data_IF_474976332564
#
_entry.id   IF_474976332564
#
_cell.length_a   1.000
_cell.length_b   1.000
_cell.length_c   1.000
_cell.angle_alpha   90.00
_cell.angle_beta   90.00
_cell.angle_gamma   90.00
#
_symmetry.space_group_name_H-M   'P 1'
#
loop_
_entity.id
_entity.type
_entity.pdbx_description
1 polymer ?
#
# COMPACT_ATOMS: atom_id res chain seq x y z
N UNK A 1 -9.67 -30.02 0.73
CA UNK A 1 -10.79 -29.40 0.43
C UNK A 1 -10.40 -28.25 -0.68
N UNK A 2 -11.22 -28.26 -1.61
CA UNK A 2 -10.88 -27.60 -2.99
C UNK A 2 -11.02 -26.05 -2.86
N UNK A 3 -10.59 -25.54 -3.26
CA UNK A 3 -9.88 -24.08 -3.40
C UNK A 3 -11.05 -23.51 -3.69
N UNK A 4 -11.88 -22.15 -3.63
CA UNK A 4 -12.56 -21.49 -4.07
C UNK A 4 -12.25 -21.11 -5.34
N UNK A 5 -12.57 -21.67 -6.13
CA UNK A 5 -11.90 -20.25 -7.48
C UNK A 5 -13.30 -20.02 -7.80
N UNK A 6 -12.73 -18.58 -7.95
CA UNK A 6 -13.83 -17.57 -8.11
C UNK A 6 -14.19 -17.03 -9.72
N UNK A 7 -15.00 -17.76 -10.09
CA UNK A 7 -15.40 -17.61 -11.82
C UNK A 7 -15.97 -16.58 -11.29
N UNK A 8 -16.03 -15.65 -12.57
CA UNK A 8 -17.02 -14.50 -12.83
C UNK A 8 -17.56 -14.74 -14.47
N UNK A 9 -18.71 -15.04 -14.45
CA UNK A 9 -19.88 -15.45 -15.92
C UNK A 9 -20.04 -14.04 -16.59
N UNK A 10 -19.43 -13.48 -17.62
CA UNK A 10 -19.92 -12.64 -18.70
C UNK A 10 -20.71 -13.41 -19.48
N UNK A 11 -21.09 -12.91 -20.61
CA UNK A 11 -21.76 -13.07 -21.58
C UNK A 11 -21.07 -13.87 -23.08
N UNK A 12 -19.83 -13.60 -22.18
CA UNK A 12 -18.53 -13.90 -23.43
C UNK A 12 -17.85 -14.89 -23.11
N UNK A 13 -17.78 -15.03 -21.80
CA UNK A 13 -16.95 -15.97 -21.39
C UNK A 13 -16.92 -16.70 -20.01
N UNK A 14 -16.49 -17.88 -19.10
CA UNK A 14 -16.43 -17.77 -17.54
C UNK A 14 -14.59 -17.19 -17.11
N UNK A 15 -14.74 -16.00 -16.48
CA UNK A 15 -13.62 -15.41 -16.20
C UNK A 15 -13.06 -15.87 -15.08
N UNK A 16 -11.97 -16.79 -14.53
CA UNK A 16 -11.42 -17.30 -13.88
C UNK A 16 -10.67 -16.09 -13.27
N UNK A 17 -10.12 -15.96 -11.83
CA UNK A 17 -9.77 -14.77 -10.86
C UNK A 17 -8.20 -14.62 -11.68
N UNK A 18 -7.75 -15.79 -12.28
CA UNK A 18 -6.18 -15.59 -12.88
C UNK A 18 -6.19 -15.06 -14.28
N UNK A 19 -7.17 -15.11 -14.94
CA UNK A 19 -7.26 -15.02 -16.52
C UNK A 19 -7.17 -13.58 -16.73
N UNK A 20 -6.31 -13.19 -17.51
CA UNK A 20 -5.93 -12.18 -18.05
C UNK A 20 -7.22 -11.21 -18.60
N UNK A 21 -7.82 -10.39 -18.22
CA UNK A 21 -9.06 -9.84 -18.90
C UNK A 21 -8.59 -8.80 -19.52
N UNK A 22 -9.43 -9.12 -20.90
CA UNK A 22 -9.65 -8.25 -22.36
C UNK A 22 -10.39 -6.44 -22.07
N UNK A 23 -10.32 -6.45 -23.19
CA UNK A 23 -11.30 -4.74 -22.93
C UNK A 23 -12.29 -5.34 -23.03
N UNK A 24 -13.41 -6.40 -23.79
CA UNK A 24 -14.36 -7.14 -23.61
C UNK A 24 -14.76 -7.57 -22.50
N UNK A 25 -13.80 -7.67 -21.35
CA UNK A 25 -14.14 -8.68 -20.02
C UNK A 25 -14.52 -7.12 -19.30
N UNK A 26 -13.97 -6.44 -19.60
CA UNK A 26 -13.59 -5.37 -18.63
C UNK A 26 -14.97 -4.43 -18.76
N UNK A 27 -15.49 -4.74 -19.96
CA UNK A 27 -16.91 -4.11 -20.57
C UNK A 27 -17.91 -4.61 -19.65
N UNK A 28 -17.96 -5.90 -20.08
CA UNK A 28 -19.21 -6.55 -19.90
C UNK A 28 -19.54 -7.22 -18.00
N UNK A 29 -18.22 -6.97 -17.10
CA UNK A 29 -18.30 -6.79 -15.79
C UNK A 29 -18.67 -5.56 -15.66
N UNK A 30 -17.97 -4.67 -16.15
CA UNK A 30 -19.09 -3.09 -15.84
C UNK A 30 -20.55 -3.13 -15.98
N UNK A 31 -21.24 -3.73 -17.08
CA UNK A 31 -22.35 -3.94 -17.18
C UNK A 31 -22.91 -4.78 -16.19
N UNK A 32 -22.39 -5.67 -15.70
CA UNK A 32 -23.20 -6.54 -14.82
C UNK A 32 -23.21 -5.95 -13.03
N UNK A 33 -21.86 -5.41 -13.21
CA UNK A 33 -21.73 -5.14 -11.59
C UNK A 33 -21.60 -3.46 -11.62
N UNK A 34 -22.84 -2.72 -11.24
CA UNK A 34 -22.55 -1.00 -11.43
C UNK A 34 -21.66 -0.61 -10.46
N UNK A 35 -21.37 -1.17 -9.38
CA UNK A 35 -20.20 -0.75 -8.50
C UNK A 35 -19.05 -0.91 -8.38
N UNK A 36 -18.41 -1.71 -9.81
CA UNK A 36 -16.80 -2.11 -10.39
C UNK A 36 -16.29 -1.40 -11.37
N UNK A 37 -15.43 -0.29 -10.70
CA UNK A 37 -14.97 0.79 -11.31
C UNK A 37 -13.68 -0.25 -12.06
N UNK A 38 -12.95 -0.28 -13.48
CA UNK A 38 -11.69 -1.06 -13.35
C UNK A 38 -11.02 0.13 -14.27
N UNK A 39 -9.61 0.49 -13.92
CA UNK A 39 -8.77 1.75 -14.21
C UNK A 39 -7.26 0.84 -14.13
N UNK A 40 -7.15 1.06 -15.70
CA UNK A 40 -5.94 0.66 -16.09
C UNK A 40 -4.34 1.62 -16.16
N UNK A 41 -3.77 1.51 -15.10
CA UNK A 41 -2.89 2.35 -14.57
C UNK A 41 -1.32 2.09 -15.73
N UNK A 42 -0.71 3.05 -15.89
CA UNK A 42 0.25 2.99 -17.17
C UNK A 42 0.82 3.95 -16.62
N UNK A 43 2.40 3.76 -15.99
CA UNK A 43 3.12 4.47 -15.25
C UNK A 43 4.06 4.45 -16.41
N UNK A 44 4.52 5.68 -16.94
CA UNK A 44 5.24 6.24 -18.06
C UNK A 44 4.71 7.45 -18.54
N UNK A 45 5.69 8.43 -18.13
CA UNK A 45 5.74 10.11 -18.72
C UNK A 45 4.92 11.09 -18.23
N UNK A 46 5.35 11.92 -17.02
CA UNK A 46 5.50 12.88 -16.89
C UNK A 46 4.11 14.22 -17.69
N UNK A 47 2.68 13.34 -17.82
CA UNK A 47 1.51 14.13 -17.30
C UNK A 47 0.41 13.57 -16.32
N UNK A 48 1.15 13.51 -15.24
CA UNK A 48 0.47 13.22 -14.14
C UNK A 48 -0.10 13.74 -13.06
N UNK A 49 -0.36 15.46 -13.79
CA UNK A 49 -1.56 16.10 -12.82
C UNK A 49 -3.04 15.97 -12.95
N UNK A 50 -3.46 15.46 -14.12
CA UNK A 50 -4.30 15.27 -14.85
C UNK A 50 -4.92 13.85 -14.12
N UNK A 51 -4.01 12.90 -13.87
CA UNK A 51 -4.44 11.79 -13.70
C UNK A 51 -4.28 11.31 -12.17
N UNK A 52 -3.99 12.03 -11.41
CA UNK A 52 -4.41 12.10 -9.96
C UNK A 52 -5.75 12.78 -9.53
N UNK A 53 -6.14 13.96 -10.04
CA UNK A 53 -7.16 14.06 -10.46
C UNK A 53 -8.64 13.35 -10.66
N UNK A 54 -7.85 12.10 -11.41
CA UNK A 54 -8.98 11.50 -12.13
C UNK A 54 -8.96 10.32 -10.59
N UNK A 55 -8.59 10.09 -9.68
CA UNK A 55 -8.70 9.68 -8.66
C UNK A 55 -9.30 10.04 -7.63
N UNK A 56 -10.27 10.64 -8.58
CA UNK A 56 -11.75 11.11 -7.53
C UNK A 56 -12.71 9.51 -7.63
N UNK A 57 -12.67 8.65 -6.45
CA UNK A 57 -13.69 8.06 -6.22
C UNK A 57 -14.69 8.43 -6.79
N UNK A 58 -15.82 7.92 -7.82
CA UNK A 58 -16.52 8.62 -8.41
C UNK A 58 -17.40 9.79 -7.85
N UNK A 59 -17.48 10.61 -8.63
CA UNK A 59 -19.17 11.68 -8.50
C UNK A 59 -20.15 10.59 -8.12
N UNK A 60 -19.89 10.20 -6.16
CA UNK A 60 -21.39 10.37 -5.62
C UNK A 60 -20.74 10.80 -4.20
N UNK A 61 -22.04 11.36 -3.87
CA UNK A 61 -22.57 12.29 -3.12
C UNK A 61 -21.82 11.59 -1.63
N UNK A 62 -20.95 12.85 -0.77
CA UNK A 62 -20.88 12.56 0.58
C UNK A 62 -20.13 10.83 1.26
N UNK A 63 -19.42 11.14 0.14
CA UNK A 63 -18.20 10.15 0.49
C UNK A 63 -17.02 10.94 1.52
N UNK A 64 -17.14 11.50 3.00
CA UNK A 64 -16.05 11.81 3.79
C UNK A 64 -15.52 10.54 3.98
N UNK A 65 -14.04 10.38 3.30
CA UNK A 65 -13.49 9.67 3.58
C UNK A 65 -12.66 9.76 5.11
N UNK A 66 -13.86 10.13 6.02
CA UNK A 66 -14.18 10.42 7.60
C UNK A 66 -14.17 8.65 8.64
N UNK A 67 -14.20 7.46 7.84
CA UNK A 67 -13.88 6.21 8.22
C UNK A 67 -12.55 6.38 8.65
N UNK A 68 -11.68 6.76 10.04
CA UNK A 68 -10.94 6.62 10.41
C UNK A 68 -9.84 5.34 10.00
N UNK A 69 -9.12 5.55 8.93
CA UNK A 69 -8.34 4.65 8.12
C UNK A 69 -7.52 4.03 9.93
N UNK A 70 -7.43 2.38 9.84
CA UNK A 70 -6.94 2.02 11.09
C UNK A 70 -5.38 1.93 10.36
N UNK A 71 -4.25 2.03 11.42
CA UNK A 71 -2.71 1.56 11.11
C UNK A 71 -2.46 0.18 11.49
N UNK A 72 -1.69 -0.19 10.44
CA UNK A 72 -1.54 -1.72 10.90
C UNK A 72 -0.37 -1.94 11.98
N UNK A 73 -0.42 -2.97 12.81
CA UNK A 73 0.57 -3.51 13.91
C UNK A 73 1.65 -4.47 13.00
N UNK A 74 2.84 -4.15 12.88
CA UNK A 74 3.82 -4.70 12.65
C UNK A 74 4.32 -5.58 13.18
N UNK A 75 4.26 -6.07 14.60
CA UNK A 75 4.28 -7.35 15.18
C UNK A 75 3.09 -8.58 15.16
N UNK A 76 2.02 -8.41 14.17
CA UNK A 76 0.86 -9.22 13.79
C UNK A 76 0.07 -8.83 12.80
N UNK A 77 0.92 -8.74 11.83
CA UNK A 77 0.80 -7.72 10.42
C UNK A 77 -0.40 -8.39 9.70
N UNK A 78 -0.02 -9.68 9.63
CA UNK A 78 -1.23 -10.57 9.05
C UNK A 78 -2.65 -10.84 10.03
N UNK A 79 -2.60 -10.67 11.01
CA UNK A 79 -3.68 -10.48 11.76
C UNK A 79 -4.24 -8.67 11.95
N UNK A 80 -3.63 -7.79 11.60
CA UNK A 80 -3.79 -6.51 12.03
C UNK A 80 -4.57 -6.20 10.16
N UNK A 81 -4.09 -6.78 9.05
CA UNK A 81 -4.68 -6.88 7.87
C UNK A 81 -6.08 -7.58 7.77
N UNK A 82 -6.19 -8.62 8.11
CA UNK A 82 -7.78 -9.21 8.33
C UNK A 82 -8.49 -8.83 9.38
N UNK A 83 -7.89 -8.20 10.44
CA UNK A 83 -8.96 -7.20 11.58
C UNK A 83 -9.51 -5.87 11.06
N UNK A 84 -9.01 -5.56 10.08
CA UNK A 84 -8.58 -3.79 9.97
C UNK A 84 -9.41 -4.02 8.05
N UNK A 85 -9.38 -5.52 7.51
CA UNK A 85 -9.41 -4.95 5.76
C UNK A 85 -10.22 -4.11 5.30
N UNK A 86 -11.30 -3.79 5.88
CA UNK A 86 -12.56 -2.98 5.55
C UNK A 86 -12.11 -1.78 5.92
N UNK A 87 -11.28 -0.82 6.58
CA UNK A 87 -10.76 0.17 7.11
C UNK A 87 -9.45 0.61 6.53
N UNK A 88 -8.58 -0.01 5.72
CA UNK A 88 -7.94 -0.13 4.31
C UNK A 88 -8.29 0.37 3.10
N UNK A 89 -7.42 1.00 2.48
CA UNK A 89 -7.87 1.46 1.00
C UNK A 89 -6.51 0.03 0.29
N UNK A 90 -7.34 -0.75 -0.55
CA UNK A 90 -7.00 -1.64 -1.48
C UNK A 90 -6.52 -0.99 -2.46
N UNK A 91 -5.32 -1.94 -2.96
CA UNK A 91 -4.48 -1.43 -4.25
C UNK A 91 -4.07 -2.09 -4.89
N UNK A 92 -4.31 -2.03 -6.31
CA UNK A 92 -3.15 -3.16 -6.95
C UNK A 92 -2.34 -1.88 -7.97
N UNK A 93 -0.73 -2.57 -7.64
CA UNK A 93 0.22 -1.97 -8.04
C UNK A 93 0.33 -2.43 -9.63
N UNK A 94 1.33 -0.98 -10.27
CA UNK A 94 1.26 -1.41 -11.70
C UNK A 94 2.10 -2.62 -12.12
N UNK A 95 3.06 -3.94 -10.57
CA UNK A 95 3.38 -4.74 -11.08
C UNK A 95 2.37 -5.93 -10.93
N UNK A 96 1.10 -5.75 -11.00
CA UNK A 96 0.01 -6.30 -10.07
C UNK A 96 0.11 -7.05 -9.04
N UNK A 97 0.92 -6.89 -8.26
CA UNK A 97 0.71 -7.01 -6.53
C UNK A 97 -0.53 -6.30 -6.56
N UNK A 98 -0.90 -7.13 -5.34
CA UNK A 98 -2.09 -6.68 -4.45
C UNK A 98 -1.60 -5.74 -3.13
N UNK A 99 -2.04 -5.08 -2.69
CA UNK A 99 -1.34 -3.75 -1.31
C UNK A 99 -2.75 -3.53 -0.73
N UNK A 100 -2.12 -2.93 0.44
CA UNK A 100 -2.83 -2.52 1.26
C UNK A 100 -2.46 -1.26 1.81
N UNK A 101 -2.89 -0.12 1.82
CA UNK A 101 -2.83 0.83 2.26
C UNK A 101 -3.62 1.37 3.37
N UNK A 102 -2.42 1.53 4.89
CA UNK A 102 -3.46 1.96 6.00
C UNK A 102 -3.35 3.49 6.27
N UNK A 103 -4.02 3.70 7.35
CA UNK A 103 -3.82 5.48 7.86
C UNK A 103 -3.13 5.72 8.43
N UNK A 104 -1.56 5.22 8.64
CA UNK A 104 -0.20 5.23 9.37
C UNK A 104 0.60 5.32 7.98
N UNK A 105 -0.02 5.47 6.71
CA UNK A 105 1.01 5.49 5.88
C UNK A 105 2.07 4.11 5.52
N UNK A 106 1.52 3.19 5.95
CA UNK A 106 1.93 1.95 5.96
C UNK A 106 1.31 0.75 4.17
N UNK A 107 2.22 0.67 3.41
CA UNK A 107 1.87 0.04 2.34
C UNK A 107 2.60 -1.51 2.31
N UNK A 108 1.19 -2.23 2.71
CA UNK A 108 1.88 -3.66 2.62
C UNK A 108 1.30 -4.62 0.93
N UNK A 109 2.53 -5.44 0.93
CA UNK A 109 1.86 -5.97 -0.71
C UNK A 109 1.84 -7.79 -0.23
N UNK A 110 0.79 -8.51 -0.74
CA UNK A 110 0.55 -9.54 0.10
C UNK A 110 1.12 -10.94 -1.03
N UNK A 111 1.37 -11.54 -0.60
CA UNK A 111 1.83 -13.27 -1.67
C UNK A 111 0.18 -13.71 -2.14
N UNK A 112 0.38 -15.06 -2.75
CA UNK A 112 -0.83 -15.55 -2.97
C UNK A 112 -1.52 -16.28 -2.20
N UNK A 113 -1.11 -16.35 -1.26
CA UNK A 113 -1.83 -16.92 0.26
C UNK A 113 -2.15 -15.60 1.18
N UNK A 114 -2.39 -14.52 0.57
CA UNK A 114 -2.92 -13.37 1.20
C UNK A 114 -2.13 -13.01 2.32
N UNK A 115 -0.71 -13.37 2.70
CA UNK A 115 0.02 -12.82 3.89
C UNK A 115 0.97 -12.06 2.79
N UNK A 116 1.22 -11.19 4.09
CA UNK A 116 2.18 -9.87 3.93
C UNK A 116 3.66 -10.60 3.20
N UNK A 117 3.93 -10.25 2.13
CA UNK A 117 5.39 -10.41 1.47
C UNK A 117 6.19 -8.95 1.98
N UNK A 118 5.79 -8.25 1.77
CA UNK A 118 6.74 -6.41 2.14
C UNK A 118 6.10 -5.75 2.40
N UNK A 119 6.35 -4.64 3.19
CA UNK A 119 6.07 -3.32 4.08
C UNK A 119 6.78 -2.40 3.57
N UNK A 120 6.18 -1.43 3.24
CA UNK A 120 7.02 -0.22 2.82
C UNK A 120 6.18 1.17 3.69
N UNK A 121 6.92 1.45 4.15
CA UNK A 121 6.53 2.52 5.30
C UNK A 121 7.05 3.59 4.23
N UNK A 122 5.49 4.58 4.07
CA UNK A 122 5.85 5.98 3.15
C UNK A 122 6.26 7.36 3.48
N UNK A 123 6.79 7.97 2.89
CA UNK A 123 7.05 9.15 3.34
C UNK A 123 5.93 9.92 3.86
N UNK A 124 5.88 10.81 4.45
CA UNK A 124 4.72 11.64 4.61
C UNK A 124 4.88 12.59 3.66
N UNK A 125 3.15 11.97 3.17
CA UNK A 125 2.85 12.90 2.37
C UNK A 125 2.53 14.34 2.21
N UNK A 126 2.28 15.38 3.65
CA UNK A 126 2.57 16.53 3.64
C UNK A 126 3.71 16.97 3.66
N UNK A 127 5.14 16.27 3.31
CA UNK A 127 6.18 16.87 2.75
C UNK A 127 6.73 16.63 1.54
N UNK A 128 5.53 15.83 0.75
CA UNK A 128 6.14 15.01 -0.79
C UNK A 128 5.28 16.53 -1.38
N UNK A 129 5.72 17.44 -1.96
CA UNK A 129 5.56 18.07 -3.54
C UNK A 129 4.20 19.21 -3.16
N UNK A 130 4.24 20.40 -3.16
CA UNK A 130 3.90 21.80 -3.16
C UNK A 130 2.42 21.55 -4.56
N UNK A 131 2.92 20.33 -5.34
CA UNK A 131 1.99 20.19 -6.58
C UNK A 131 0.60 19.43 -5.97
N UNK A 132 0.47 18.56 -5.30
CA UNK A 132 -0.36 17.86 -4.46
C UNK A 132 -1.21 18.84 -3.58
N UNK A 133 -1.53 19.72 -3.54
CA UNK A 133 -2.62 20.79 -2.68
C UNK A 133 -3.88 20.59 -2.78
N UNK A 134 -4.62 20.01 -4.09
CA UNK A 134 -5.63 19.64 -3.89
C UNK A 134 -6.21 18.14 -3.42
N UNK A 135 -5.22 17.33 -3.37
CA UNK A 135 -5.39 15.57 -2.79
C UNK A 135 -4.89 16.15 -1.12
N UNK A 136 -4.59 17.07 -1.01
CA UNK A 136 -3.98 17.27 0.66
C UNK A 136 -5.15 17.19 1.92
N UNK A 137 -6.51 17.30 1.48
CA UNK A 137 -7.48 16.99 2.46
C UNK A 137 -7.71 15.17 2.35
N UNK A 138 -7.18 14.60 1.23
CA UNK A 138 -7.39 13.34 1.15
C UNK A 138 -5.75 12.54 2.15
N UNK A 139 -5.39 13.55 1.79
CA UNK A 139 -3.22 12.79 2.90
C UNK A 139 -3.48 13.46 4.19
N UNK A 140 -4.37 14.43 4.71
CA UNK A 140 -4.46 14.81 5.82
C UNK A 140 -5.01 13.80 6.81
N UNK A 141 -5.38 13.20 6.14
CA UNK A 141 -6.34 11.67 7.15
C UNK A 141 -5.32 10.66 7.28
N UNK A 142 -4.09 10.99 6.71
CA UNK A 142 -3.19 9.64 7.25
C UNK A 142 -2.07 10.66 8.37
N UNK A 143 -1.72 9.45 8.85
CA UNK A 143 -0.32 9.68 10.03
C UNK A 143 0.71 9.07 9.59
N UNK A 144 1.85 9.82 10.11
CA UNK A 144 3.54 9.35 9.87
C UNK A 144 2.92 7.89 10.44
N UNK A 145 3.68 7.06 9.98
CA UNK A 145 4.16 5.48 10.51
C UNK A 145 5.37 5.62 11.91
N UNK A 146 4.76 4.11 12.22
CA UNK A 146 5.36 3.51 13.29
C UNK A 146 5.77 2.50 12.98
N UNK A 147 6.79 1.92 12.93
CA UNK A 147 7.66 0.52 13.14
C UNK A 147 8.10 -0.07 14.33
N UNK A 148 7.76 -0.83 14.89
CA UNK A 148 8.11 -1.56 16.20
C UNK A 148 8.37 0.11 17.43
N UNK A 149 9.56 -0.16 17.75
CA UNK A 149 9.94 1.70 18.43
C UNK A 149 10.62 2.83 17.85
N UNK A 150 10.54 2.62 16.69
CA UNK A 150 10.76 3.58 15.38
C UNK A 150 9.94 4.44 15.17
N UNK A 151 9.80 5.91 14.87
CA UNK A 151 8.77 7.04 13.97
C UNK A 151 9.41 7.25 12.97
N UNK A 152 8.41 7.87 12.56
CA UNK A 152 8.94 8.59 11.54
C UNK A 152 9.64 9.52 11.81
N UNK A 153 10.98 10.15 11.46
CA UNK A 153 11.58 11.16 11.72
C UNK A 153 12.78 11.04 12.70
N UNK A 154 12.39 9.58 13.25
CA UNK A 154 13.63 9.44 14.41
C UNK A 154 14.94 9.35 13.59
N UNK A 155 16.41 9.83 14.11
CA UNK A 155 17.38 9.53 14.33
C UNK A 155 17.85 8.52 13.75
N UNK A 156 18.91 7.98 12.87
CA UNK A 156 19.87 6.82 12.70
C UNK A 156 20.29 6.15 13.54
N UNK A 157 20.25 6.76 15.28
CA UNK A 157 21.22 6.19 16.24
C UNK A 157 19.57 5.29 17.01
N UNK A 158 18.40 5.34 16.45
CA UNK A 158 17.00 4.74 17.11
C UNK A 158 17.08 3.63 16.26
N UNK A 159 17.67 3.29 14.75
CA UNK A 159 17.62 2.08 14.13
C UNK A 159 18.46 1.18 14.60
N UNK A 160 19.60 1.79 14.95
CA UNK A 160 20.74 1.08 15.56
C UNK A 160 20.22 0.17 16.63
N UNK A 161 19.05 0.55 17.93
CA UNK A 161 18.77 -0.14 18.69
C UNK A 161 17.86 -1.55 18.39
N UNK A 162 17.19 -1.08 16.95
CA UNK A 162 16.61 -2.05 16.98
C UNK A 162 17.06 -3.62 16.09
N UNK A 163 18.27 -3.10 15.71
CA UNK A 163 18.89 -4.59 15.25
C UNK A 163 20.55 -4.36 14.33
N UNK A 164 21.01 -5.03 13.56
CA UNK A 164 22.15 -4.87 13.14
C UNK A 164 21.74 -4.07 11.73
N UNK A 165 22.87 -2.88 11.58
CA UNK A 165 22.52 -1.65 10.41
C UNK A 165 24.28 -1.77 9.49
N UNK A 166 23.91 -1.65 8.16
CA UNK A 166 24.87 -0.23 7.84
C UNK A 166 24.40 0.19 6.82
N UNK A 167 25.36 1.24 7.02
CA UNK A 167 25.11 2.67 5.71
C UNK A 167 25.85 2.97 5.00
N UNK A 168 24.91 3.44 4.07
CA UNK A 168 25.55 3.42 2.71
C UNK A 168 24.91 4.78 1.62
N UNK A 169 25.39 5.92 1.31
CA UNK A 169 24.30 6.82 0.83
C UNK A 169 22.77 7.09 0.98
N UNK A 170 23.02 7.31 2.39
CA UNK A 170 21.60 7.74 2.99
C UNK A 170 20.36 6.47 3.26
N UNK A 171 20.85 5.09 2.70
CA UNK A 171 20.32 4.18 2.88
C UNK A 171 20.81 3.16 4.31
N UNK A 172 20.04 2.77 5.58
CA UNK A 172 20.48 1.70 6.08
C UNK A 172 20.07 1.03 5.70
N UNK A 173 20.82 -0.92 5.29
CA UNK A 173 20.19 -1.69 5.23
C UNK A 173 19.97 -1.90 6.92
N UNK A 174 18.69 -2.70 7.34
CA UNK A 174 18.27 -3.16 8.43
C UNK A 174 18.29 -4.89 8.21
N UNK A 175 18.19 -5.28 9.80
CA UNK A 175 17.87 -6.56 9.98
C UNK A 175 17.54 -6.55 11.35
N UNK A 176 16.44 -6.81 11.80
CA UNK A 176 15.87 -7.11 13.02
C UNK A 176 16.60 -7.97 14.27
N UNK A 177 16.73 -7.58 15.43
CA UNK A 177 17.07 -8.17 16.55
C UNK A 177 15.79 -9.05 17.20
N UNK A 178 14.94 -8.58 16.99
CA UNK A 178 13.38 -8.97 17.67
C UNK A 178 12.30 -9.07 16.89
N UNK A 179 12.37 -8.84 15.91
CA UNK A 179 11.35 -9.41 15.09
C UNK A 179 11.58 -9.97 13.27
N UNK A 180 10.73 -10.66 12.79
CA UNK A 180 11.11 -11.20 11.46
C UNK A 180 11.55 -10.53 10.60
N UNK A 181 11.75 -8.96 10.53
CA UNK A 181 12.10 -8.27 9.31
C UNK A 181 13.10 -7.89 9.00
N UNK A 182 13.73 -7.82 8.00
CA UNK A 182 14.64 -7.41 7.38
C UNK A 182 14.58 -6.17 5.99
N UNK A 183 15.29 -5.45 5.45
CA UNK A 183 15.80 -4.61 4.61
C UNK A 183 16.27 -3.27 4.61
N UNK A 184 15.75 -2.04 4.49
CA UNK A 184 16.60 -0.99 3.80
C UNK A 184 15.28 0.60 4.59
N UNK A 185 16.26 0.81 5.58
CA UNK A 185 15.57 2.37 5.57
C UNK A 185 15.86 3.70 4.96
N UNK A 186 15.22 4.47 4.35
CA UNK A 186 16.14 5.60 3.79
C UNK A 186 15.62 6.64 4.85
N UNK A 187 17.00 7.80 5.00
CA UNK A 187 17.41 8.63 5.53
C UNK A 187 16.99 9.84 4.84
N UNK A 188 16.83 11.14 5.57
CA UNK A 188 17.00 12.56 4.70
C UNK A 188 17.55 13.33 6.11
N UNK A 189 18.02 14.43 6.23
CA UNK A 189 18.71 14.98 6.73
C UNK A 189 18.99 14.42 8.38
N UNK A 190 19.53 13.63 8.15
CA UNK A 190 19.82 12.82 9.19
C UNK A 190 18.26 11.55 9.67
N UNK A 191 17.64 11.86 9.38
CA UNK A 191 16.20 11.69 10.04
C UNK A 191 15.58 10.20 8.72
N UNK A 192 15.17 9.33 9.95
CA UNK A 192 14.36 8.38 9.07
C UNK A 192 13.16 8.68 8.51
N UNK A 193 12.58 8.58 6.58
CA UNK A 193 11.52 9.23 5.98
C UNK A 193 10.57 8.06 5.79
N UNK A 194 11.28 7.07 5.25
CA UNK A 194 10.80 5.80 4.45
C UNK A 194 11.65 4.23 5.10
N UNK A 195 11.23 3.30 4.52
CA UNK A 195 11.56 1.78 4.30
C UNK A 195 10.61 1.06 3.37
N UNK A 196 11.81 0.04 3.28
CA UNK A 196 10.96 -1.29 2.27
C UNK A 196 11.86 -2.37 3.26
N UNK A 197 10.56 -2.90 3.81
CA UNK A 197 11.32 -4.42 4.56
C UNK A 197 10.20 -5.29 4.44
N UNK A 198 10.70 -6.89 4.62
CA UNK A 198 10.41 -7.79 4.07
C UNK A 198 10.70 -9.04 4.90
N UNK A 199 10.03 -10.00 5.38
CA UNK A 199 10.03 -11.08 6.18
C UNK A 199 11.08 -11.70 5.96
N UNK A 200 11.86 -11.86 7.26
CA UNK A 200 13.28 -12.98 6.91
C UNK A 200 12.32 -14.41 6.86
N UNK A 201 12.88 -15.48 5.84
CA UNK A 201 12.63 -16.40 5.54
C UNK A 201 13.80 -17.08 6.42
N UNK A 202 12.82 -18.24 7.25
CA UNK A 202 13.99 -19.49 7.58
C UNK A 202 14.38 -20.10 6.44
#
# INVERSE_FOLDING_TARGET
MSELDIEFKTPSRTIKENSLLTDIDLHELSQLYEDVSFKTLIIGDMKKEQALKSLVIGEDENHTLTSSLECLDEKGLDNSILQNENKLVKLVSYMKKRAFLSGCNQLVFLNSSKEARELTLLEDWGNMNSELIDAKELFDSFKPWQFLSLAYGDSIAHVSKLGSVSMEDEVIDFKSSSSFWEGSFVTEQKKVVSANLVPMRE
#
